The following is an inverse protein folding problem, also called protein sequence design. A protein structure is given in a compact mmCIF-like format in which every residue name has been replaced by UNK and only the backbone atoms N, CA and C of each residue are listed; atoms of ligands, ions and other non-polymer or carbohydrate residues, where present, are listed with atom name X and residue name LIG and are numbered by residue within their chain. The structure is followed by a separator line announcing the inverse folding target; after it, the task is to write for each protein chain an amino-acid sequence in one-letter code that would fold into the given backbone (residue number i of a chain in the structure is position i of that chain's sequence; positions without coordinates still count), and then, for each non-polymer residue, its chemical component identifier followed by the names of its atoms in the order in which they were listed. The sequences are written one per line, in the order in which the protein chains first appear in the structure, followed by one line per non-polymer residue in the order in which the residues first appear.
data_IF_484576789355
#
_entry.id   IF_484576789355
#
_cell.length_a   1.000
_cell.length_b   1.000
_cell.length_c   1.000
_cell.angle_alpha   90.00
_cell.angle_beta   90.00
_cell.angle_gamma   90.00
#
_symmetry.space_group_name_H-M   'P 1'
#
loop_
_entity.id
_entity.type
_entity.pdbx_description
1 polymer ?
#
# COMPACT_ATOMS: atom_id res chain seq x y z
N UNK A 1 -7.04 7.40 23.43
CA UNK A 1 -8.03 8.62 22.37
C UNK A 1 -9.38 8.87 23.21
N UNK A 2 -9.59 9.59 23.70
CA UNK A 2 -11.27 9.41 24.36
C UNK A 2 -12.40 10.14 22.78
N UNK A 3 -12.73 9.13 22.12
CA UNK A 3 -13.87 9.35 21.18
C UNK A 3 -14.95 10.20 21.59
N UNK A 4 -15.45 11.16 20.97
CA UNK A 4 -16.99 12.34 21.61
C UNK A 4 -17.64 12.04 20.46
N UNK A 5 -17.50 11.80 19.22
CA UNK A 5 -18.30 11.60 17.65
C UNK A 5 -17.80 10.79 16.77
N UNK A 6 -18.45 9.91 15.94
CA UNK A 6 -17.66 9.46 14.85
C UNK A 6 -18.44 10.39 13.45
N UNK A 7 -17.96 10.50 12.28
CA UNK A 7 -18.25 10.82 10.94
C UNK A 7 -18.03 9.61 10.43
N UNK A 8 -19.12 9.14 9.52
CA UNK A 8 -18.87 8.34 8.18
C UNK A 8 -18.39 8.82 7.25
N UNK A 9 -17.11 8.71 6.47
CA UNK A 9 -16.59 8.99 5.29
C UNK A 9 -16.46 7.56 4.23
N UNK A 10 -15.44 8.36 3.58
CA UNK A 10 -15.49 6.78 2.62
C UNK A 10 -14.46 6.04 3.01
N UNK A 11 -14.15 4.91 2.07
CA UNK A 11 -12.94 3.49 2.99
C UNK A 11 -12.02 4.75 2.75
N UNK A 12 -11.25 5.08 3.74
CA UNK A 12 -9.53 5.88 3.49
C UNK A 12 -9.37 6.38 2.31
N UNK A 13 -10.70 7.14 1.62
CA UNK A 13 -10.30 7.83 0.05
C UNK A 13 -9.98 9.21 0.64
N UNK A 14 -10.29 9.82 -0.54
CA UNK A 14 -10.13 11.29 -0.85
C UNK A 14 -10.59 12.18 0.43
N UNK A 15 -12.59 11.71 0.87
CA UNK A 15 -12.92 12.56 2.06
C UNK A 15 -12.52 12.26 3.63
N UNK A 16 -12.38 11.16 3.50
CA UNK A 16 -11.37 10.81 4.70
C UNK A 16 -9.88 11.62 4.94
N UNK A 17 -9.04 11.67 3.73
CA UNK A 17 -7.82 12.21 3.81
C UNK A 17 -8.16 13.50 4.24
N UNK A 18 -9.14 13.94 3.27
CA UNK A 18 -9.45 16.00 3.54
C UNK A 18 -9.96 16.14 4.49
N UNK A 19 -10.91 15.67 5.06
CA UNK A 19 -11.04 15.68 6.80
C UNK A 19 -10.07 15.81 8.05
N UNK A 20 -9.39 14.52 7.43
CA UNK A 20 -8.09 14.69 8.68
C UNK A 20 -7.05 15.81 8.15
N UNK A 21 -6.79 15.98 6.83
CA UNK A 21 -5.76 16.68 6.63
C UNK A 21 -6.52 18.89 7.36
N UNK A 22 -7.52 18.59 7.25
CA UNK A 22 -8.27 19.94 7.51
C UNK A 22 -8.60 19.92 8.94
N UNK A 23 -8.66 18.94 9.69
CA UNK A 23 -9.15 18.88 11.26
C UNK A 23 -10.34 18.94 11.00
N UNK A 24 -11.27 18.14 10.41
CA UNK A 24 -12.44 18.00 11.23
C UNK A 24 -12.88 16.57 11.39
N UNK A 25 -12.29 15.76 11.55
CA UNK A 25 -11.40 14.68 12.29
C UNK A 25 -10.57 14.64 12.74
N UNK A 26 -9.72 14.13 13.80
CA UNK A 26 -8.52 14.36 14.44
C UNK A 26 -7.97 12.78 14.49
N UNK A 27 -8.60 11.47 13.97
CA UNK A 27 -7.86 10.37 13.40
C UNK A 27 -8.92 9.89 12.20
N UNK A 28 -8.11 9.07 11.38
CA UNK A 28 -8.97 8.23 10.33
C UNK A 28 -8.54 6.95 10.36
N UNK A 29 -9.15 5.82 10.20
CA UNK A 29 -9.01 5.18 9.43
C UNK A 29 -8.35 4.69 7.56
N UNK A 30 -6.91 4.78 7.63
CA UNK A 30 -6.08 4.61 6.11
C UNK A 30 -5.34 2.95 5.83
N UNK A 31 -5.36 3.02 4.64
CA UNK A 31 -4.22 1.84 4.50
C UNK A 31 -3.07 2.24 4.60
N UNK A 32 -2.31 0.84 5.18
CA UNK A 32 -0.50 1.09 5.25
C UNK A 32 0.23 1.68 4.35
N UNK A 33 -0.35 1.73 3.03
CA UNK A 33 0.02 1.30 1.45
C UNK A 33 -0.03 2.66 0.94
N UNK A 34 -1.13 3.83 1.62
CA UNK A 34 -1.77 5.33 1.06
C UNK A 34 -0.52 6.01 1.21
N UNK A 35 0.07 6.71 -0.08
CA UNK A 35 0.77 7.06 -0.58
C UNK A 35 0.67 8.80 0.60
N UNK A 36 -1.03 9.05 0.48
CA UNK A 36 -1.20 10.23 1.22
C UNK A 36 -0.99 10.79 2.67
N UNK A 37 -0.23 9.42 3.53
CA UNK A 37 0.05 9.56 4.72
C UNK A 37 1.69 10.21 4.94
N UNK A 38 2.41 9.72 3.61
CA UNK A 38 3.77 10.87 3.56
C UNK A 38 3.23 12.40 3.06
N UNK A 39 2.32 12.24 1.95
CA UNK A 39 2.56 13.29 1.46
C UNK A 39 1.71 14.58 2.41
N UNK A 40 1.05 14.12 3.40
CA UNK A 40 0.06 15.13 4.34
C UNK A 40 1.02 15.03 5.50
N UNK A 41 2.51 14.55 5.66
CA UNK A 41 2.70 14.31 7.18
C UNK A 41 1.89 13.54 8.65
N UNK A 42 0.87 12.54 8.08
CA UNK A 42 0.09 12.08 9.22
C UNK A 42 1.40 10.90 9.86
N UNK A 43 0.46 10.62 10.55
CA UNK A 43 1.40 9.26 11.80
C UNK A 43 0.32 8.50 11.60
N UNK A 44 1.01 7.62 11.40
CA UNK A 44 0.31 5.89 11.78
C UNK A 44 0.26 5.24 13.09
N UNK A 45 -0.50 5.33 13.66
CA UNK A 45 -0.71 4.41 15.32
C UNK A 45 -0.17 3.33 14.86
N UNK A 46 0.35 2.53 15.86
CA UNK A 46 0.57 1.42 16.11
C UNK A 46 -0.26 0.55 16.55
N UNK A 47 -0.90 -0.84 16.29
CA UNK A 47 -1.73 -1.55 16.50
C UNK A 47 -0.97 -3.06 17.72
N UNK A 48 -0.24 -2.12 18.92
CA UNK A 48 -0.30 -2.91 19.87
C UNK A 48 -0.86 -4.31 20.33
N UNK A 49 -2.34 -4.61 20.24
CA UNK A 49 -3.16 -5.54 20.65
C UNK A 49 -3.74 -6.41 19.54
N UNK A 50 -2.85 -6.21 17.71
CA UNK A 50 -3.24 -7.17 16.88
C UNK A 50 -4.86 -7.19 16.64
N UNK A 51 -5.67 -5.89 16.91
CA UNK A 51 -6.80 -5.78 16.66
C UNK A 51 -6.71 -6.30 14.99
N UNK A 52 -6.11 -5.56 14.19
CA UNK A 52 -6.38 -5.92 12.73
C UNK A 52 -5.79 -7.38 12.29
N UNK A 53 -5.68 -7.99 11.40
CA UNK A 53 -4.94 -9.18 10.94
C UNK A 53 -3.98 -8.60 10.04
N UNK A 54 -3.27 -9.22 9.84
CA UNK A 54 -1.72 -8.72 8.90
C UNK A 54 -2.36 -9.07 7.55
N UNK A 55 -2.10 -8.33 6.91
CA UNK A 55 -2.36 -8.48 5.29
C UNK A 55 -1.41 -8.26 4.32
N UNK A 56 -0.44 -9.38 4.85
CA UNK A 56 0.41 -9.34 4.00
C UNK A 56 0.17 -9.49 2.45
N UNK A 57 1.02 -9.09 1.38
CA UNK A 57 0.69 -9.42 -0.20
C UNK A 57 1.75 -10.70 -0.34
N UNK A 58 1.27 -11.68 -0.67
CA UNK A 58 2.34 -12.63 -1.07
C UNK A 58 1.75 -13.40 -2.34
N UNK A 59 2.94 -13.96 -2.89
CA UNK A 59 2.14 -14.88 -4.20
C UNK A 59 1.19 -16.52 -4.06
N UNK A 60 0.48 -16.24 -4.71
CA UNK A 60 -0.69 -17.69 -4.33
C UNK A 60 -0.32 -18.12 -5.96
N UNK A 61 0.21 -19.09 -5.82
CA UNK A 61 0.00 -20.26 -7.20
C UNK A 61 -0.70 -21.80 -6.82
N UNK A 62 -0.97 -22.50 -8.09
CA UNK A 62 -1.06 -23.83 -8.50
C UNK A 62 0.00 -24.59 -7.87
N UNK A 63 0.25 -25.74 -7.43
CA UNK A 63 1.23 -26.17 -6.83
C UNK A 63 1.79 -27.15 -8.05
N UNK A 64 1.58 -27.14 -8.86
CA UNK A 64 1.86 -27.97 -10.00
C UNK A 64 2.34 -27.18 -11.29
N UNK A 65 2.44 -26.15 -11.06
CA UNK A 65 2.96 -24.52 -12.05
C UNK A 65 3.60 -24.21 -11.18
N UNK A 66 4.41 -24.81 -10.23
CA UNK A 66 4.80 -23.90 -9.12
C UNK A 66 6.20 -24.39 -9.19
N UNK A 67 7.27 -24.48 -10.51
CA UNK A 67 8.45 -25.03 -10.88
C UNK A 67 9.61 -24.20 -10.49
N UNK A 68 10.82 -24.67 -10.23
CA UNK A 68 11.75 -24.15 -9.46
C UNK A 68 11.98 -22.57 -10.33
N UNK A 69 11.85 -22.02 -11.54
CA UNK A 69 12.07 -20.75 -12.15
C UNK A 69 10.83 -20.19 -11.25
N UNK A 70 9.46 -20.56 -11.35
CA UNK A 70 8.57 -19.74 -10.84
C UNK A 70 8.89 -19.22 -9.37
N UNK A 71 9.35 -20.01 -8.39
CA UNK A 71 9.40 -19.91 -7.29
C UNK A 71 10.64 -18.98 -7.06
N UNK A 72 11.70 -19.23 -7.71
CA UNK A 72 12.87 -18.17 -7.77
C UNK A 72 12.51 -16.88 -8.13
N UNK A 73 11.90 -16.56 -8.80
CA UNK A 73 11.00 -15.23 -9.62
C UNK A 73 10.29 -15.03 -8.53
N UNK A 74 9.30 -15.64 -8.01
CA UNK A 74 8.34 -14.75 -6.97
C UNK A 74 8.79 -14.61 -5.71
N UNK A 75 9.75 -15.19 -5.39
CA UNK A 75 10.81 -14.98 -3.64
C UNK A 75 11.56 -13.98 -4.72
N UNK A 76 12.22 -13.61 -5.26
CA UNK A 76 12.98 -12.50 -5.51
C UNK A 76 12.19 -11.02 -5.94
N UNK A 77 11.07 -11.41 -5.81
CA UNK A 77 9.85 -10.17 -6.27
C UNK A 77 9.72 -9.87 -4.81
N UNK A 78 8.80 -10.92 -3.95
CA UNK A 78 8.56 -10.86 -2.87
C UNK A 78 9.98 -10.26 -1.74
N UNK A 79 10.80 -10.54 -2.03
CA UNK A 79 11.74 -10.19 -1.04
C UNK A 79 12.18 -8.35 -1.81
N UNK A 80 11.95 -7.87 -2.30
CA UNK A 80 11.67 -6.45 -2.99
C UNK A 80 10.94 -5.67 -2.60
N UNK A 81 9.50 -6.06 -2.47
CA UNK A 81 8.13 -6.01 -2.80
C UNK A 81 7.98 -5.33 -1.15
N UNK A 82 8.27 -4.68 -0.62
CA UNK A 82 8.13 -3.91 0.64
C UNK A 82 7.09 -2.97 1.24
N UNK A 83 6.80 -2.76 2.15
CA UNK A 83 5.31 -1.67 2.19
C UNK A 83 6.04 -0.30 1.72
N UNK A 84 7.33 0.17 1.56
CA UNK A 84 7.78 1.26 1.19
C UNK A 84 7.92 1.10 -0.24
N UNK A 85 8.22 0.23 -0.89
CA UNK A 85 8.16 0.23 -2.30
C UNK A 85 6.25 -0.16 -2.49
N UNK A 86 5.94 -0.49 -1.99
CA UNK A 86 4.04 -0.50 -2.43
C UNK A 86 3.51 0.77 -2.26
N UNK A 87 3.85 1.71 -1.28
CA UNK A 87 3.59 3.18 -0.89
C UNK A 87 4.11 3.70 -1.96
N UNK A 88 5.39 3.84 -2.85
CA UNK A 88 5.85 4.07 -4.05
C UNK A 88 5.01 3.83 -5.07
N UNK A 89 4.78 2.74 -5.30
CA UNK A 89 4.27 2.16 -6.74
C UNK A 89 2.76 2.92 -6.38
N UNK A 90 1.58 2.36 -5.57
CA UNK A 90 0.81 3.29 -4.90
C UNK A 90 0.98 4.73 -5.56
N UNK A 91 1.71 5.75 -5.08
CA UNK A 91 2.14 6.79 -5.29
C UNK A 91 1.96 6.89 -6.66
N UNK A 92 2.37 6.61 -7.83
CA UNK A 92 2.59 6.35 -9.24
C UNK A 92 1.62 6.59 -9.65
N UNK A 93 0.76 5.10 -9.11
CA UNK A 93 -0.48 4.62 -9.79
C UNK A 93 -2.01 5.92 -9.56
N UNK A 94 -1.72 6.69 -8.29
CA UNK A 94 -2.50 8.21 -8.16
C UNK A 94 -2.05 9.09 -8.51
N UNK A 95 -1.02 9.26 -9.26
CA UNK A 95 -0.49 10.99 -9.83
C UNK A 95 -1.62 11.06 -10.70
N UNK A 96 -1.31 12.69 -11.02
CA UNK A 96 -2.85 13.06 -12.46
C UNK A 96 -2.81 12.63 -13.37
N UNK A 97 -1.73 11.81 -13.83
CA UNK A 97 -1.60 11.25 -15.33
C UNK A 97 -2.08 9.82 -15.05
N UNK A 98 -2.70 8.90 -13.81
CA UNK A 98 -2.95 7.56 -13.97
C UNK A 98 -2.54 6.58 -14.74
N UNK A 99 -0.81 6.10 -14.62
CA UNK A 99 -0.38 5.67 -15.59
C UNK A 99 -0.49 4.14 -15.42
N UNK A 100 -0.39 3.66 -16.69
CA UNK A 100 -0.94 2.08 -17.13
C UNK A 100 0.02 1.57 -15.62
N UNK A 101 -0.77 0.27 -15.01
CA UNK A 101 -0.58 -0.12 -14.18
C UNK A 101 0.71 -1.39 -14.42
N UNK A 102 0.45 -1.84 -15.79
CA UNK A 102 2.14 -2.73 -16.32
C UNK A 102 2.99 -1.68 -16.38
N UNK A 103 3.03 -0.76 -17.08
CA UNK A 103 4.15 0.16 -17.08
C UNK A 103 4.88 0.54 -16.04
N UNK A 104 3.89 0.76 -14.74
CA UNK A 104 4.53 1.26 -13.55
C UNK A 104 4.87 -0.03 -12.67
N UNK A 105 4.78 -1.47 -13.03
CA UNK A 105 5.22 -2.58 -12.76
C UNK A 105 6.32 -3.21 -13.43
N UNK A 106 6.45 -2.77 -15.00
CA UNK A 106 7.43 -3.12 -15.71
C UNK A 106 8.44 -2.15 -15.10
N UNK A 107 8.57 -0.87 -15.01
CA UNK A 107 9.93 0.34 -14.66
C UNK A 107 10.26 0.01 -13.70
N UNK A 108 9.26 -0.99 -12.61
CA UNK A 108 9.76 -1.14 -11.47
C UNK A 108 10.83 -2.36 -10.87
N UNK A 109 10.10 -3.15 -11.57
CA UNK A 109 10.93 -4.38 -12.06
C UNK A 109 12.22 -4.21 -12.74
N UNK A 110 12.06 -3.40 -13.78
CA UNK A 110 13.84 -2.56 -14.25
C UNK A 110 14.32 -2.37 -14.01
N UNK A 111 14.09 -1.28 -12.62
CA UNK A 111 14.79 -0.51 -12.23
C UNK A 111 15.69 -1.08 -10.66
N UNK A 112 14.88 -2.47 -10.69
CA UNK A 112 15.17 -3.56 -9.28
C UNK A 112 16.11 -4.83 -9.82
N UNK A 113 16.11 -5.05 -11.14
CA UNK A 113 17.21 -5.68 -11.74
C UNK A 113 16.76 -6.96 -12.12
N UNK A 114 14.84 -7.22 -11.82
CA UNK A 114 14.51 -8.14 -12.01
C UNK A 114 14.04 -8.36 -13.42
N UNK A 115 13.86 -7.65 -13.92
CA UNK A 115 13.36 -7.73 -15.55
C UNK A 115 14.75 -7.32 -16.27
N UNK A 116 15.11 -8.19 -17.30
CA UNK A 116 16.48 -7.98 -18.71
C UNK A 116 15.78 -7.10 -19.47
#
# INVERSE_FOLDING_TARGET
LNVKEFKSLDSGGPLTVNALKTGAVQAADLFSTDPSIAANKFVALADPKNNFAAQNVLPLINSAKAGPTVRSVLNAISAKLTTAVLVQLNGKLNAPGKPDPSKVASDWLTSVGLTK
#
